data_IF_505606397165
#
_entry.id   IF_505606397165
#
_cell.length_a   1.000
_cell.length_b   1.000
_cell.length_c   1.000
_cell.angle_alpha   90.00
_cell.angle_beta   90.00
_cell.angle_gamma   90.00
#
_symmetry.space_group_name_H-M   'P 1'
#
loop_
_entity.id
_entity.type
_entity.pdbx_description
1 polymer ?
#
# COMPACT_ATOMS: atom_id res chain seq x y z
N UNK A 1 -24.28 3.23 -52.17
CA UNK A 1 -23.20 2.31 -50.81
C UNK A 1 -22.67 3.12 -50.20
N UNK A 2 -23.24 3.84 -49.61
CA UNK A 2 -22.64 4.62 -48.34
C UNK A 2 -23.81 4.00 -46.99
N UNK A 3 -25.07 3.53 -47.06
CA UNK A 3 -26.05 2.98 -46.26
C UNK A 3 -25.40 1.83 -45.75
N UNK A 4 -24.77 0.67 -46.27
CA UNK A 4 -24.42 -0.59 -45.69
C UNK A 4 -23.09 -0.56 -44.60
N UNK A 5 -22.74 0.36 -45.00
CA UNK A 5 -20.59 0.76 -44.28
C UNK A 5 -21.56 1.55 -42.72
N UNK A 6 -22.86 2.41 -42.87
CA UNK A 6 -23.03 2.66 -41.41
C UNK A 6 -23.69 1.96 -40.71
N UNK A 7 -24.56 0.55 -41.11
CA UNK A 7 -25.07 -0.24 -40.33
C UNK A 7 -24.06 -1.17 -39.80
N UNK A 8 -22.92 -1.62 -40.41
CA UNK A 8 -21.96 -2.10 -40.08
C UNK A 8 -21.67 -1.69 -38.75
N UNK A 9 -20.90 -0.88 -38.86
CA UNK A 9 -20.35 0.34 -37.61
C UNK A 9 -20.90 -0.08 -36.61
N UNK A 10 -22.49 0.03 -36.78
CA UNK A 10 -23.32 -0.13 -35.35
C UNK A 10 -23.80 -1.54 -35.24
N UNK A 11 -23.54 -2.66 -35.58
CA UNK A 11 -23.69 -3.69 -35.10
C UNK A 11 -22.67 -4.38 -34.87
N UNK A 12 -21.30 -4.05 -35.47
CA UNK A 12 -20.25 -4.19 -35.15
C UNK A 12 -19.95 -3.35 -33.18
N UNK A 13 -20.06 -2.10 -33.20
CA UNK A 13 -20.67 -1.08 -31.98
C UNK A 13 -21.30 -2.19 -30.69
N UNK A 14 -22.39 -2.73 -31.37
CA UNK A 14 -23.26 -3.52 -30.33
C UNK A 14 -22.67 -4.71 -29.83
N UNK A 15 -21.70 -5.36 -30.69
CA UNK A 15 -21.31 -6.46 -30.55
C UNK A 15 -20.12 -6.52 -29.12
N UNK A 16 -19.33 -5.66 -29.94
CA UNK A 16 -18.10 -5.47 -28.68
C UNK A 16 -19.02 -4.59 -27.37
N UNK A 17 -20.03 -4.28 -27.19
CA UNK A 17 -20.74 -3.74 -26.36
C UNK A 17 -21.20 -4.83 -25.27
N UNK A 18 -21.70 -5.89 -25.81
CA UNK A 18 -21.96 -7.25 -25.18
C UNK A 18 -21.05 -8.24 -24.97
N UNK A 19 -19.80 -7.82 -25.70
CA UNK A 19 -18.81 -8.70 -25.54
C UNK A 19 -18.07 -8.28 -24.03
N UNK A 20 -18.10 -6.62 -23.92
CA UNK A 20 -17.90 -6.18 -22.55
C UNK A 20 -18.90 -6.40 -21.59
N UNK A 21 -19.80 -6.55 -21.66
CA UNK A 21 -20.67 -6.76 -20.75
C UNK A 21 -20.50 -8.16 -19.88
N UNK A 22 -20.48 -9.20 -21.01
CA UNK A 22 -20.14 -10.81 -21.28
C UNK A 22 -19.06 -10.93 -20.52
N UNK A 23 -17.77 -10.33 -20.56
CA UNK A 23 -16.50 -10.29 -20.05
C UNK A 23 -17.13 -10.05 -18.22
N UNK A 24 -17.38 -8.78 -18.10
CA UNK A 24 -17.70 -8.04 -16.99
C UNK A 24 -18.51 -9.18 -16.00
N UNK A 25 -19.78 -10.16 -16.68
CA UNK A 25 -20.72 -10.91 -15.66
C UNK A 25 -19.78 -12.26 -15.30
N UNK A 26 -18.78 -12.89 -16.37
CA UNK A 26 -17.82 -14.07 -16.04
C UNK A 26 -17.13 -13.48 -15.11
N UNK A 27 -16.38 -12.20 -15.33
CA UNK A 27 -15.10 -11.53 -14.29
C UNK A 27 -15.56 -11.90 -13.09
N UNK A 28 -17.05 -11.16 -12.90
CA UNK A 28 -17.72 -11.33 -11.67
C UNK A 28 -18.43 -12.80 -10.99
N UNK A 29 -18.53 -13.37 -11.95
CA UNK A 29 -18.86 -15.15 -11.79
C UNK A 29 -18.10 -15.88 -11.32
N UNK A 30 -16.86 -15.65 -12.11
CA UNK A 30 -15.49 -16.23 -11.30
C UNK A 30 -14.84 -15.67 -10.31
N UNK A 31 -15.16 -14.82 -10.31
CA UNK A 31 -14.83 -14.22 -8.94
C UNK A 31 -15.53 -14.60 -7.57
N UNK A 32 -16.81 -15.09 -7.68
CA UNK A 32 -17.73 -15.38 -6.92
C UNK A 32 -17.83 -17.02 -6.64
N UNK A 33 -17.33 -17.60 -7.50
CA UNK A 33 -17.27 -19.03 -7.72
C UNK A 33 -16.08 -19.45 -7.20
N UNK A 34 -15.22 -18.60 -7.41
CA UNK A 34 -13.70 -18.77 -6.35
C UNK A 34 -13.40 -18.56 -5.35
N UNK A 35 -14.49 -17.74 -4.89
CA UNK A 35 -14.46 -16.92 -3.27
C UNK A 35 -15.34 -17.94 -2.57
N UNK A 36 -16.10 -19.15 -3.21
CA UNK A 36 -16.80 -19.81 -2.33
C UNK A 36 -16.00 -20.91 -2.09
N UNK A 37 -16.17 -21.72 -3.17
CA UNK A 37 -14.76 -22.99 -3.31
C UNK A 37 -13.49 -22.99 -2.48
N UNK A 38 -12.85 -22.45 -2.31
CA UNK A 38 -11.57 -22.13 -1.80
C UNK A 38 -11.77 -21.55 -0.17
N UNK A 39 -12.19 -20.80 0.12
CA UNK A 39 -12.73 -20.26 1.56
C UNK A 39 -12.91 -21.74 2.61
N UNK A 40 -13.92 -23.19 1.78
CA UNK A 40 -14.16 -24.17 3.05
C UNK A 40 -12.45 -24.74 2.57
N UNK A 41 -12.15 -24.79 1.58
CA UNK A 41 -10.77 -25.78 1.62
C UNK A 41 -9.73 -25.35 2.63
N UNK A 42 -9.43 -23.79 2.18
CA UNK A 42 -8.62 -23.41 3.20
C UNK A 42 -8.62 -23.06 4.83
N UNK A 43 -10.19 -23.04 5.13
CA UNK A 43 -10.44 -23.35 6.82
C UNK A 43 -9.81 -24.96 7.33
N UNK A 44 -10.32 -25.62 6.34
CA UNK A 44 -10.18 -27.00 6.57
C UNK A 44 -8.58 -27.84 6.89
N UNK A 45 -7.59 -26.78 5.95
CA UNK A 45 -6.21 -26.94 6.25
C UNK A 45 -5.32 -26.63 7.28
N UNK A 46 -5.60 -25.84 7.43
CA UNK A 46 -5.24 -24.61 8.99
C UNK A 46 -5.37 -25.23 10.34
N UNK A 47 -6.13 -26.44 10.54
CA UNK A 47 -6.74 -27.25 11.49
C UNK A 47 -5.07 -27.96 12.24
N UNK A 48 -4.40 -27.63 11.67
CA UNK A 48 -3.37 -28.89 11.91
C UNK A 48 -2.00 -28.46 12.18
N UNK A 49 -1.62 -26.45 12.71
CA UNK A 49 -0.60 -25.82 13.31
C UNK A 49 -0.92 -25.04 14.11
N UNK A 50 -1.18 -26.07 15.40
CA UNK A 50 -1.43 -25.29 16.56
C UNK A 50 -0.11 -24.76 17.38
N UNK A 51 1.02 -23.91 16.85
CA UNK A 51 1.87 -23.07 17.36
C UNK A 51 1.20 -22.24 18.38
N UNK A 52 1.87 -21.94 19.62
CA UNK A 52 0.93 -21.03 20.61
C UNK A 52 1.06 -19.68 19.64
N UNK A 53 -0.26 -19.42 19.15
CA UNK A 53 -0.20 -18.44 18.29
C UNK A 53 -0.71 -17.08 19.84
N UNK A 54 0.00 -16.10 19.60
CA UNK A 54 0.47 -14.86 20.15
C UNK A 54 -1.01 -13.98 19.52
N UNK A 55 -1.83 -14.33 20.33
CA UNK A 55 -3.26 -13.55 19.85
C UNK A 55 -2.59 -11.99 19.53
N UNK A 56 -2.75 -11.42 18.41
CA UNK A 56 -3.42 -9.56 18.01
C UNK A 56 -3.94 -9.25 19.21
N UNK A 57 -3.41 -8.68 20.09
CA UNK A 57 -4.28 -7.96 21.09
C UNK A 57 -4.18 -6.92 20.64
N UNK A 58 -5.71 -6.70 20.55
CA UNK A 58 -6.11 -5.27 20.39
C UNK A 58 -6.77 -4.89 21.53
N UNK A 59 -6.75 -3.41 22.04
CA UNK A 59 -7.36 -3.19 23.30
C UNK A 59 -8.84 -3.70 23.55
N UNK A 60 -9.00 -4.17 24.49
CA UNK A 60 -10.40 -4.69 24.76
C UNK A 60 -10.85 -3.92 25.64
N UNK A 61 -11.92 -3.10 24.84
CA UNK A 61 -12.77 -2.09 25.69
C UNK A 61 -13.71 -1.22 24.63
N UNK A 62 -14.58 -0.85 24.98
CA UNK A 62 -14.84 0.45 24.14
C UNK A 62 -14.22 1.57 24.14
N UNK A 63 -12.96 1.73 23.15
CA UNK A 63 -12.46 3.18 23.57
C UNK A 63 -13.42 3.92 23.36
N UNK A 64 -13.71 4.59 23.96
CA UNK A 64 -14.49 5.95 24.04
C UNK A 64 -13.50 6.96 24.21
N UNK A 65 -12.56 7.06 22.55
CA UNK A 65 -11.82 7.97 22.69
C UNK A 65 -12.20 9.44 23.09
N UNK A 66 -12.00 9.59 23.93
CA UNK A 66 -12.53 10.94 24.57
C UNK A 66 -12.15 12.03 23.29
N UNK A 67 -12.48 12.42 22.62
CA UNK A 67 -13.17 13.67 21.39
C UNK A 67 -12.62 14.74 21.84
N UNK A 68 -13.08 15.18 23.29
CA UNK A 68 -13.03 16.39 23.73
C UNK A 68 -11.50 17.16 23.63
N UNK A 69 -10.40 16.10 24.12
CA UNK A 69 -9.15 16.50 23.91
C UNK A 69 -8.37 16.68 22.53
N UNK A 70 -9.12 16.46 21.63
CA UNK A 70 -9.08 16.56 20.05
C UNK A 70 -9.79 17.51 19.32
N UNK A 71 -10.67 18.03 20.17
CA UNK A 71 -11.20 19.54 19.29
C UNK A 71 -10.70 20.60 19.04
N UNK A 72 -10.43 20.94 18.07
CA UNK A 72 -9.88 21.94 17.14
C UNK A 72 -8.44 21.04 16.32
N UNK A 73 -7.73 19.80 17.27
CA UNK A 73 -6.79 19.62 16.90
C UNK A 73 -6.57 18.66 15.64
N UNK A 74 -5.66 17.97 14.81
CA UNK A 74 -5.50 17.38 13.54
C UNK A 74 -4.91 16.11 14.34
N UNK A 75 -5.39 15.03 14.20
CA UNK A 75 -4.71 13.49 14.60
C UNK A 75 -3.42 13.48 13.74
N UNK A 76 -2.76 13.60 13.69
CA UNK A 76 -0.74 13.04 13.36
C UNK A 76 -0.70 11.65 13.39
N UNK A 77 -0.55 10.80 13.13
CA UNK A 77 0.87 9.47 12.89
C UNK A 77 1.70 9.39 12.89
N UNK A 78 2.31 8.76 13.85
CA UNK A 78 3.62 8.30 14.38
C UNK A 78 4.05 8.06 12.44
N UNK A 79 5.35 7.75 12.37
CA UNK A 79 5.66 7.85 11.04
C UNK A 79 7.30 7.18 11.10
N UNK A 80 7.18 5.90 10.45
CA UNK A 80 8.12 4.89 10.69
C UNK A 80 9.38 5.16 9.38
N UNK A 81 10.19 5.91 9.27
CA UNK A 81 11.63 5.77 8.41
C UNK A 81 12.14 4.40 8.00
N UNK A 82 12.07 4.55 6.80
CA UNK A 82 12.92 3.23 5.85
C UNK A 82 14.36 4.19 5.59
N UNK A 83 15.49 3.47 6.17
CA UNK A 83 17.00 3.88 6.30
C UNK A 83 17.15 4.14 5.36
N UNK A 84 18.16 5.28 4.89
CA UNK A 84 18.65 5.83 3.55
C UNK A 84 20.15 5.08 3.66
N UNK A 85 20.59 5.02 2.58
CA UNK A 85 21.62 4.08 2.37
C UNK A 85 22.05 2.87 2.52
N UNK A 86 20.88 1.54 2.41
CA UNK A 86 20.59 0.26 2.78
C UNK A 86 20.76 -0.04 4.16
N UNK A 87 20.27 1.12 5.27
CA UNK A 87 20.41 0.34 6.33
C UNK A 87 19.28 -1.34 6.68
N UNK A 88 19.22 -1.62 7.40
CA UNK A 88 18.73 -2.75 7.18
C UNK A 88 17.60 -2.94 9.04
N UNK A 89 17.44 -1.69 9.66
CA UNK A 89 16.52 -1.78 10.70
C UNK A 89 16.58 -0.73 10.53
N UNK A 90 14.89 -0.46 10.45
CA UNK A 90 13.98 0.27 10.92
C UNK A 90 14.01 1.18 11.65
N UNK A 91 13.49 2.37 12.50
CA UNK A 91 13.22 3.60 12.60
C UNK A 91 12.62 4.09 13.12
N UNK A 92 11.64 3.56 14.60
CA UNK A 92 10.55 3.74 14.91
C UNK A 92 10.20 4.81 15.69
N UNK A 93 9.28 5.92 15.80
CA UNK A 93 9.41 6.76 17.02
C UNK A 93 9.53 5.77 18.61
N UNK A 94 9.56 6.85 19.72
CA UNK A 94 9.90 6.02 20.89
C UNK A 94 8.42 6.45 21.74
N UNK A 95 8.97 5.36 22.19
CA UNK A 95 7.21 4.70 22.83
C UNK A 95 7.12 6.34 23.89
N UNK A 96 8.17 6.29 24.62
CA UNK A 96 8.43 7.39 25.82
C UNK A 96 8.62 8.66 25.74
N UNK A 97 9.31 9.08 24.58
CA UNK A 97 10.39 10.35 23.97
C UNK A 97 10.43 9.83 22.46
N UNK A 98 9.31 10.75 21.79
CA UNK A 98 9.76 10.98 20.25
C UNK A 98 10.72 10.81 19.85
N UNK A 99 11.31 12.23 20.38
CA UNK A 99 12.72 12.12 20.27
C UNK A 99 13.79 11.28 19.99
N UNK A 100 13.60 9.95 20.80
CA UNK A 100 14.75 8.91 21.06
C UNK A 100 13.87 7.56 20.04
N UNK A 101 14.23 7.82 18.97
CA UNK A 101 13.92 6.48 17.80
C UNK A 101 14.39 5.10 18.61
N UNK A 102 13.74 4.58 18.29
CA UNK A 102 13.74 2.59 18.05
C UNK A 102 14.24 2.20 17.04
N UNK A 103 14.89 1.08 17.14
CA UNK A 103 15.23 0.34 16.18
C UNK A 103 15.46 -1.46 16.25
N UNK A 104 14.64 -1.48 15.00
CA UNK A 104 13.89 -3.09 14.97
C UNK A 104 14.42 -3.69 13.66
N UNK A 105 14.61 -4.96 13.49
CA UNK A 105 14.86 -5.50 12.23
C UNK A 105 13.65 -6.22 11.86
N UNK A 106 12.57 -5.98 11.93
CA UNK A 106 11.14 -6.54 11.52
C UNK A 106 10.34 -5.66 12.22
N UNK A 107 8.64 -5.20 11.27
CA UNK A 107 7.68 -5.07 12.00
C UNK A 107 6.40 -5.62 11.81
N UNK A 108 6.08 -5.64 12.55
CA UNK A 108 4.73 -6.88 12.73
C UNK A 108 3.77 -5.93 13.02
N UNK A 109 2.16 -5.98 12.06
CA UNK A 109 1.04 -5.09 12.28
C UNK A 109 -0.14 -5.62 11.43
N UNK A 110 -1.15 -5.23 11.07
CA UNK A 110 -2.22 -5.45 10.52
C UNK A 110 -2.26 -3.84 9.62
N UNK A 111 -2.16 -4.06 8.11
CA UNK A 111 -2.11 -3.35 7.44
C UNK A 111 -3.63 -2.79 7.26
N UNK A 112 -4.07 -1.77 7.75
CA UNK A 112 -5.63 -0.87 8.21
C UNK A 112 -5.81 -0.10 6.72
N UNK A 113 -4.97 0.58 6.06
CA UNK A 113 -5.35 1.20 5.04
C UNK A 113 -3.82 1.19 4.29
N UNK A 114 -3.72 1.66 2.75
CA UNK A 114 -3.21 1.84 1.70
C UNK A 114 -3.81 2.30 0.50
N UNK A 115 -2.46 3.44 0.19
CA UNK A 115 -2.92 4.22 -1.23
C UNK A 115 -2.16 4.94 -1.26
N UNK A 116 -1.49 5.30 -2.75
CA UNK A 116 -0.71 6.04 -3.71
C UNK A 116 -0.69 7.68 -3.34
N UNK A 117 0.50 7.87 -3.31
CA UNK A 117 0.73 9.71 -3.38
C UNK A 117 1.82 9.70 -4.20
N UNK A 118 1.58 11.31 -4.91
CA UNK A 118 3.06 11.70 -5.44
C UNK A 118 3.56 12.54 -4.62
N UNK A 119 4.59 12.67 -4.80
CA UNK A 119 5.50 13.70 -4.77
C UNK A 119 7.16 14.17 -5.97
N UNK A 120 7.00 15.59 -6.57
CA UNK A 120 7.72 16.03 -6.56
C UNK A 120 8.39 17.21 -6.05
N UNK A 121 9.98 17.32 -6.32
CA UNK A 121 10.78 17.86 -5.39
C UNK A 121 11.56 18.41 -6.79
N UNK A 122 11.52 20.18 -6.75
CA UNK A 122 12.55 20.78 -7.94
C UNK A 122 13.70 20.37 -7.63
N UNK A 123 14.40 20.96 -6.01
CA UNK A 123 15.45 20.04 -5.83
C UNK A 123 16.57 19.07 -5.69
N UNK A 124 17.45 18.46 -5.89
CA UNK A 124 17.81 17.50 -5.80
C UNK A 124 18.08 17.66 -4.00
N UNK A 125 18.10 16.42 -3.34
CA UNK A 125 17.76 15.99 -1.79
C UNK A 125 19.39 16.32 -1.48
N UNK A 126 19.48 17.40 -0.52
CA UNK A 126 20.63 17.72 0.01
C UNK A 126 21.10 17.63 1.55
N UNK A 127 20.21 16.41 1.99
CA UNK A 127 19.91 15.82 3.38
C UNK A 127 19.35 16.49 4.22
N UNK A 128 18.90 17.65 3.86
CA UNK A 128 17.64 17.97 4.76
C UNK A 128 15.86 17.95 4.20
N UNK A 129 15.06 18.11 5.00
CA UNK A 129 13.58 17.73 4.53
C UNK A 129 13.51 18.94 3.88
N UNK A 130 12.73 18.89 2.56
CA UNK A 130 12.50 19.83 1.81
C UNK A 130 10.89 19.65 1.44
N UNK A 131 10.13 20.44 1.51
CA UNK A 131 8.85 20.29 0.73
C UNK A 131 8.46 19.86 -0.42
N UNK A 132 7.75 18.79 -0.86
CA UNK A 132 7.91 18.97 -2.30
C UNK A 132 6.90 19.90 -2.98
N UNK A 133 7.87 20.30 -4.02
CA UNK A 133 6.64 21.68 -4.85
C UNK A 133 5.27 20.93 -5.42
N UNK A 134 5.30 19.42 -5.52
CA UNK A 134 3.64 19.48 -6.05
C UNK A 134 4.12 18.20 -5.33
N UNK A 135 2.78 17.54 -4.22
CA UNK A 135 2.30 16.96 -4.13
C UNK A 135 1.00 16.09 -4.42
N UNK A 136 0.45 14.80 -4.41
CA UNK A 136 -0.60 14.32 -4.57
C UNK A 136 -0.91 13.14 -3.23
N UNK A 137 -2.19 13.46 -2.90
CA UNK A 137 -2.34 13.04 -1.45
C UNK A 137 -3.61 11.22 -1.64
N UNK A 138 -3.70 11.18 -3.19
CA UNK A 138 -4.21 10.08 -3.50
C UNK A 138 -3.80 10.02 -5.00
N UNK A 139 -2.66 10.38 -5.27
CA UNK A 139 -2.11 9.45 -6.75
C UNK A 139 -2.54 10.02 -7.74
N UNK A 140 -3.60 10.82 -7.92
CA UNK A 140 -4.96 11.19 -8.80
C UNK A 140 -4.52 13.01 -9.44
N UNK A 141 -4.98 13.82 -8.43
CA UNK A 141 -4.53 15.13 -8.37
C UNK A 141 -3.64 15.72 -7.57
N UNK A 142 -2.42 16.70 -8.16
CA UNK A 142 -1.47 16.98 -7.92
C UNK A 142 -1.97 18.97 -7.35
N UNK A 143 -1.22 18.64 -6.09
CA UNK A 143 -1.50 20.52 -5.45
C UNK A 143 -0.60 21.53 -5.34
N UNK A 144 0.15 22.20 -5.62
CA UNK A 144 1.38 22.82 -6.07
C UNK A 144 1.90 23.29 -7.00
N UNK A 145 3.29 23.01 -7.57
CA UNK A 145 3.90 23.10 -9.09
C UNK A 145 3.97 21.68 -9.68
N UNK A 146 3.94 21.40 -11.16
CA UNK A 146 2.98 21.95 -12.10
C UNK A 146 1.11 22.06 -11.58
N UNK A 147 0.96 21.31 -10.48
CA UNK A 147 -0.25 20.95 -9.87
C UNK A 147 -1.18 19.67 -11.06
N UNK A 148 -2.57 20.02 -10.97
CA UNK A 148 -3.02 19.14 -11.92
C UNK A 148 -3.72 17.88 -12.06
N UNK A 149 -4.20 17.25 -13.03
CA UNK A 149 -4.43 15.79 -12.97
C UNK A 149 -2.73 15.07 -13.30
N UNK A 150 -2.31 14.56 -12.21
CA UNK A 150 -1.53 13.44 -12.19
C UNK A 150 -1.25 12.31 -12.97
N UNK A 151 -2.38 11.77 -13.75
CA UNK A 151 -2.13 10.84 -15.36
C UNK A 151 -1.60 11.87 -15.99
N UNK A 152 -2.03 13.16 -16.65
CA UNK A 152 -1.35 13.74 -17.89
C UNK A 152 -0.32 14.47 -17.13
N UNK A 153 0.35 14.28 -16.53
CA UNK A 153 1.50 15.44 -15.73
C UNK A 153 3.02 14.85 -16.34
N UNK A 154 3.13 15.53 -17.08
CA UNK A 154 4.69 15.30 -17.77
C UNK A 154 5.75 14.86 -17.16
N UNK A 155 6.05 15.16 -15.46
CA UNK A 155 6.78 14.54 -14.90
C UNK A 155 6.80 13.31 -14.07
N UNK A 156 5.58 12.75 -14.26
CA UNK A 156 4.75 11.76 -14.15
C UNK A 156 5.06 10.46 -15.18
N UNK A 157 5.70 10.64 -16.23
CA UNK A 157 5.93 10.21 -17.60
C UNK A 157 7.33 9.56 -16.95
N UNK A 158 7.33 8.12 -17.57
CA UNK A 158 8.34 7.45 -17.34
C UNK A 158 9.52 7.96 -18.67
N UNK A 159 10.94 8.33 -18.27
CA UNK A 159 11.85 9.25 -19.09
C UNK A 159 11.66 10.82 -18.97
N UNK A 160 11.27 10.99 -17.53
CA UNK A 160 11.34 12.44 -17.36
C UNK A 160 12.28 12.94 -16.11
N UNK A 161 13.13 11.70 -15.80
CA UNK A 161 14.20 12.25 -15.21
C UNK A 161 15.11 12.74 -15.59
N UNK A 162 15.89 13.20 -14.97
CA UNK A 162 17.15 13.67 -15.99
C UNK A 162 17.80 13.45 -16.95
N UNK A 163 18.22 11.98 -15.64
CA UNK A 163 19.30 10.75 -16.64
C UNK A 163 18.56 10.09 -17.90
N UNK A 164 17.05 10.31 -17.73
CA UNK A 164 16.12 9.65 -19.14
C UNK A 164 15.72 8.55 -18.77
N UNK A 165 16.02 8.13 -17.12
CA UNK A 165 15.51 6.59 -16.68
C UNK A 165 15.00 6.76 -15.04
N UNK A 166 13.52 6.75 -15.46
CA UNK A 166 12.30 6.90 -14.47
C UNK A 166 11.91 8.53 -14.28
N UNK A 167 11.11 8.31 -13.58
CA UNK A 167 10.11 9.49 -13.42
C UNK A 167 10.62 11.07 -12.57
N UNK A 168 10.50 11.70 -12.53
CA UNK A 168 10.92 13.38 -11.99
C UNK A 168 9.88 12.88 -10.54
N UNK A 169 8.76 12.78 -10.56
CA UNK A 169 7.93 12.82 -9.75
C UNK A 169 8.35 11.16 -9.39
N UNK A 170 7.82 11.23 -7.96
CA UNK A 170 8.07 10.16 -6.91
C UNK A 170 7.20 9.65 -7.03
N UNK A 171 6.46 8.30 -7.43
CA UNK A 171 5.46 7.65 -7.34
C UNK A 171 5.69 6.68 -5.78
N UNK A 172 4.74 7.01 -4.75
CA UNK A 172 5.06 6.64 -2.99
C UNK A 172 3.87 5.88 -3.20
N UNK A 173 3.79 4.88 -2.03
CA UNK A 173 2.49 4.68 -1.07
C UNK A 173 2.83 4.82 0.36
N UNK A 174 1.80 5.32 0.69
CA UNK A 174 1.24 5.22 1.90
C UNK A 174 0.84 3.76 2.72
N UNK A 175 1.15 3.77 3.99
CA UNK A 175 0.86 2.35 4.46
C UNK A 175 0.46 2.75 5.87
N UNK A 176 -1.06 2.22 6.54
CA UNK A 176 -1.23 2.42 7.43
C UNK A 176 -1.01 0.97 8.39
N UNK A 177 0.03 0.90 9.33
CA UNK A 177 -0.02 -0.58 10.01
C UNK A 177 -0.47 -0.26 11.60
N UNK A 178 -1.30 -1.19 11.86
CA UNK A 178 -1.36 -1.25 13.14
C UNK A 178 -0.81 -2.57 13.95
N UNK A 179 0.22 -2.20 14.93
CA UNK A 179 1.02 -2.88 15.59
C UNK A 179 0.03 -3.59 16.96
N UNK A 180 0.57 -4.99 17.41
CA UNK A 180 -0.15 -5.13 18.59
C UNK A 180 -0.35 -4.33 19.88
N UNK A 181 -1.46 -4.22 20.57
CA UNK A 181 -1.53 -3.26 21.98
C UNK A 181 -1.48 -1.75 21.21
N UNK A 182 -1.48 -1.56 19.68
CA UNK A 182 -1.61 -0.11 19.70
C UNK A 182 -2.83 0.25 19.28
N UNK A 183 -3.31 1.62 19.38
CA UNK A 183 -5.08 2.33 19.20
C UNK A 183 -4.41 2.72 17.79
N UNK A 184 -3.64 3.61 17.74
CA UNK A 184 -3.56 4.63 16.86
C UNK A 184 -2.37 3.99 15.53
N UNK A 185 -3.11 4.11 14.37
CA UNK A 185 -1.50 2.75 12.98
C UNK A 185 -0.50 3.84 12.83
N UNK A 186 0.73 3.31 12.65
CA UNK A 186 1.24 3.97 12.13
C UNK A 186 2.01 4.21 10.64
N UNK A 187 2.51 4.92 10.44
CA UNK A 187 2.36 5.76 9.12
C UNK A 187 3.90 5.38 8.41
N UNK A 188 3.91 4.16 7.18
CA UNK A 188 5.25 4.24 6.08
C UNK A 188 4.89 4.58 4.88
N UNK A 189 5.58 5.36 4.57
CA UNK A 189 6.12 5.50 3.45
C UNK A 189 6.85 4.84 2.26
N UNK A 190 6.58 4.19 1.23
CA UNK A 190 7.33 3.25 0.78
C UNK A 190 7.77 4.03 -0.62
N UNK A 191 8.91 3.91 -0.75
CA UNK A 191 9.47 4.39 -1.98
C UNK A 191 9.57 3.76 -3.29
N UNK A 192 9.31 4.17 -4.43
CA UNK A 192 9.39 3.41 -5.89
C UNK A 192 9.99 2.13 -5.76
N UNK A 193 11.08 2.15 -5.25
CA UNK A 193 12.04 0.87 -5.37
C UNK A 193 11.32 -0.48 -4.61
N UNK A 194 10.58 -0.04 -3.47
CA UNK A 194 9.34 -0.90 -2.57
C UNK A 194 8.18 -0.58 -3.39
N UNK A 195 7.81 -0.60 -4.29
CA UNK A 195 6.46 -0.49 -4.45
C UNK A 195 5.46 -1.93 -5.22
N UNK A 196 6.56 -2.31 -6.08
CA UNK A 196 6.88 -3.93 -7.11
C UNK A 196 6.71 -4.91 -5.65
N UNK A 197 7.39 -5.15 -4.86
CA UNK A 197 7.63 -6.33 -3.59
C UNK A 197 6.26 -5.63 -2.97
N UNK A 198 5.80 -4.57 -2.53
CA UNK A 198 4.59 -4.46 -2.58
C UNK A 198 3.01 -4.98 -2.75
N UNK A 199 3.19 -4.58 -4.39
CA UNK A 199 2.42 -5.01 -4.94
C UNK A 199 1.87 -6.77 -5.49
N UNK A 200 3.22 -7.19 -5.39
CA UNK A 200 3.09 -8.92 -5.63
C UNK A 200 3.18 -9.36 -4.34
N UNK A 201 3.49 -9.11 -3.16
CA UNK A 201 2.69 -9.30 -1.84
C UNK A 201 0.97 -9.17 -1.97
N UNK A 202 0.68 -8.07 -2.00
CA UNK A 202 -0.83 -7.83 -1.78
C UNK A 202 -1.79 -8.65 -3.43
N UNK A 203 -1.25 -8.73 -4.61
CA UNK A 203 -1.42 -9.67 -5.60
C UNK A 203 -1.95 -11.04 -5.01
N UNK A 204 -0.28 -11.24 -4.87
CA UNK A 204 0.02 -13.20 -5.06
C UNK A 204 -0.22 -13.50 -3.72
N UNK A 205 -0.06 -12.68 -2.38
CA UNK A 205 -0.08 -13.50 -1.23
C UNK A 205 -1.45 -13.36 -0.74
N UNK A 206 -2.16 -12.32 -0.91
CA UNK A 206 -3.59 -11.98 -0.40
C UNK A 206 -4.89 -11.63 -1.33
N UNK A 207 -4.90 -11.46 -2.45
CA UNK A 207 -5.78 -11.28 -3.30
C UNK A 207 -6.02 -12.93 -3.55
N UNK A 208 -4.85 -13.04 -4.08
CA UNK A 208 -4.95 -15.00 -4.49
C UNK A 208 -5.68 -15.73 -3.84
N UNK A 209 -5.81 -15.42 -2.34
CA UNK A 209 -6.29 -16.14 -1.55
C UNK A 209 -7.30 -15.44 -0.88
N UNK A 210 -8.12 -14.62 -1.87
CA UNK A 210 -9.49 -13.85 -1.40
C UNK A 210 -9.57 -13.50 -0.20
N UNK A 211 -8.27 -12.74 0.70
CA UNK A 211 -8.34 -12.25 1.94
C UNK A 211 -8.33 -10.45 1.43
N UNK A 212 -8.42 -9.49 2.51
CA UNK A 212 -7.97 -8.37 2.25
C UNK A 212 -6.38 -8.53 2.98
N UNK A 213 -6.03 -7.08 3.28
CA UNK A 213 -4.66 -6.73 3.67
C UNK A 213 -4.59 -6.72 5.45
N UNK A 214 -5.96 -6.53 5.61
CA UNK A 214 -6.58 -5.63 6.95
C UNK A 214 -6.55 -7.43 7.64
N UNK A 215 -7.12 -8.50 7.28
CA UNK A 215 -7.35 -10.30 7.32
C UNK A 215 -6.06 -10.51 7.77
N UNK A 216 -4.77 -10.15 7.87
CA UNK A 216 -3.60 -10.66 8.19
C UNK A 216 -2.41 -10.01 9.15
N UNK A 217 -1.62 -10.73 10.08
CA UNK A 217 -0.62 -9.99 10.21
C UNK A 217 0.48 -9.68 9.28
N UNK A 218 0.90 -8.89 9.11
CA UNK A 218 2.08 -8.52 7.92
C UNK A 218 3.28 -8.06 8.46
N UNK A 219 4.31 -9.00 7.75
CA UNK A 219 5.70 -8.51 8.82
C UNK A 219 6.48 -8.14 7.33
N UNK A 220 6.94 -7.02 7.73
CA UNK A 220 8.11 -6.51 6.89
C UNK A 220 9.29 -5.95 7.47
N UNK A 221 10.33 -6.73 6.76
CA UNK A 221 11.99 -6.55 6.96
C UNK A 221 12.48 -5.72 5.87
N UNK A 222 13.61 -5.02 6.25
CA UNK A 222 14.78 -4.63 4.96
C UNK A 222 15.78 -5.62 4.59
N UNK A 223 15.91 -4.92 3.42
CA UNK A 223 16.47 -5.86 2.49
C UNK A 223 17.96 -4.69 1.66
N UNK A 224 18.69 -5.17 1.68
CA UNK A 224 19.83 -4.08 0.83
C UNK A 224 20.15 -4.67 -0.05
N UNK A 225 19.49 -3.11 -1.45
CA UNK A 225 19.90 -3.63 -2.89
C UNK A 225 20.57 -2.48 -3.23
N UNK A 226 21.73 -2.76 -4.41
CA UNK A 226 22.38 -1.92 -5.36
C UNK A 226 21.42 -0.67 -6.55
N UNK A 227 21.64 0.08 -6.91
CA UNK A 227 21.18 0.91 -8.18
C UNK A 227 21.95 0.32 -9.05
N UNK A 228 21.62 0.60 -10.44
CA UNK A 228 22.90 0.76 -11.47
C UNK A 228 24.03 1.56 -11.16
N UNK A 229 23.96 2.87 -10.94
CA UNK A 229 24.93 3.20 -10.40
C UNK A 229 25.86 2.92 -9.10
N UNK A 230 25.94 1.54 -8.69
CA UNK A 230 26.15 1.49 -7.10
C UNK A 230 25.47 1.52 -6.01
N UNK A 231 25.09 2.49 -5.74
CA UNK A 231 24.06 3.54 -4.62
C UNK A 231 23.50 2.40 -3.90
N UNK A 232 24.09 2.05 -2.88
CA UNK A 232 23.09 1.08 -1.48
C UNK A 232 21.81 1.98 -1.30
N UNK A 233 20.55 0.84 -1.34
CA UNK A 233 19.14 1.35 -0.86
C UNK A 233 18.64 0.71 0.20
N UNK A 234 17.82 0.72 0.80
CA UNK A 234 16.85 -0.49 1.54
C UNK A 234 15.08 -0.56 0.97
N UNK A 235 15.48 -1.79 0.73
CA UNK A 235 13.96 -2.22 -0.25
C UNK A 235 13.28 -3.48 0.91
N UNK A 236 12.00 -2.77 1.12
CA UNK A 236 10.58 -3.42 1.87
C UNK A 236 10.13 -5.34 1.10
N UNK A 237 10.38 -6.02 2.30
CA UNK A 237 10.01 -7.38 2.03
C UNK A 237 8.85 -7.44 2.57
N UNK A 238 7.58 -8.01 2.28
CA UNK A 238 6.98 -8.32 2.85
C UNK A 238 6.23 -9.54 2.94
N UNK A 239 6.06 -10.19 4.04
CA UNK A 239 5.23 -11.67 4.29
C UNK A 239 4.34 -11.31 4.98
N UNK A 240 3.40 -13.04 4.90
CA UNK A 240 2.39 -12.94 5.92
C UNK A 240 3.12 -13.66 7.20
N UNK A 241 2.89 -12.45 8.87
CA UNK A 241 3.42 -13.81 9.59
C UNK A 241 1.82 -14.55 9.85
N UNK A 242 1.01 -14.51 10.24
CA UNK A 242 -0.33 -14.95 10.22
C UNK A 242 -1.45 -14.25 9.81
N UNK A 243 -2.82 -15.09 9.64
CA UNK A 243 -4.22 -14.55 9.74
C UNK A 243 -5.07 -14.51 10.41
N UNK A 244 -5.88 -13.62 10.68
CA UNK A 244 -6.46 -12.83 11.85
C UNK A 244 -7.35 -13.96 12.25
N UNK A 245 -7.82 -14.55 13.28
CA UNK A 245 -8.76 -15.35 13.94
C UNK A 245 -10.03 -14.53 13.71
N UNK A 246 -11.23 -15.28 13.16
CA UNK A 246 -12.55 -14.45 13.76
C UNK A 246 -12.91 -13.54 14.43
N UNK A 247 -12.37 -13.63 15.42
CA UNK A 247 -12.37 -12.46 16.77
C UNK A 247 -11.57 -11.46 16.95
N UNK A 248 -10.79 -11.64 16.11
CA UNK A 248 -9.67 -10.41 16.34
C UNK A 248 -10.41 -9.45 14.36
N UNK A 249 -11.08 -9.74 13.73
CA UNK A 249 -11.45 -9.44 12.89
C UNK A 249 -12.69 -8.16 12.88
N UNK A 250 -13.34 -8.54 14.24
CA UNK A 250 -14.61 -8.17 14.86
C UNK A 250 -14.41 -6.45 15.39
N UNK A 251 -12.87 -6.17 15.02
CA UNK A 251 -12.65 -5.02 16.35
C UNK A 251 -12.12 -4.05 14.89
#
# INVERSE_FOLDING_TARGET
MTFAKEHWKIYQWQIYKLLDNAKEIISKLIIFFCWKKERKIYMEKNELAVKEEKNFIVPSGQLEIDTDDLDGLTISFDKISIPSGGGQMWELPGTDNPDEPEYSKDIEGVIVDHYPVNAYFEDEYNGQAQPPACSSMDGKLGIGCPGGACVNCPLNKYGSADDGKGKKCKNLRRIYILRSGEILPLLITLPPTSIRNFSDYISKRIVTKGMKACDVVTKMTLTVEKSQTGIKYSKVQFSISRILNPEEKQV
#
